data_IF_126773975798
#
_entry.id   IF_126773975798
#
_cell.length_a   1.000
_cell.length_b   1.000
_cell.length_c   1.000
_cell.angle_alpha   90.00
_cell.angle_beta   90.00
_cell.angle_gamma   90.00
#
_symmetry.space_group_name_H-M   'P 1'
#
loop_
_entity.id
_entity.type
_entity.pdbx_description
1 polymer ?
#
# COMPACT_ATOMS: atom_id res chain seq x y z
N UNK A 1 -19.42 39.00 -21.58
CA UNK A 1 -20.05 37.16 -21.66
C UNK A 1 -18.60 36.57 -21.67
N UNK A 2 -18.04 36.41 -20.80
CA UNK A 2 -16.96 35.55 -20.52
C UNK A 2 -17.15 34.03 -21.13
N UNK A 3 -16.15 33.92 -21.84
CA UNK A 3 -16.32 32.75 -22.66
C UNK A 3 -16.50 31.15 -21.64
N UNK A 4 -17.50 30.33 -21.78
CA UNK A 4 -17.48 29.35 -20.89
C UNK A 4 -16.61 28.78 -20.64
N UNK A 5 -15.91 28.75 -19.45
CA UNK A 5 -14.82 27.71 -19.14
C UNK A 5 -14.59 26.33 -19.79
N UNK A 6 -13.50 26.36 -20.39
CA UNK A 6 -13.16 24.66 -20.25
C UNK A 6 -13.24 24.57 -19.00
N UNK A 7 -14.15 22.97 -19.30
CA UNK A 7 -14.00 22.20 -18.54
C UNK A 7 -12.32 21.61 -18.01
N UNK A 8 -11.09 22.16 -17.90
CA UNK A 8 -10.13 21.02 -17.91
C UNK A 8 -10.13 20.02 -17.31
N UNK A 9 -10.29 18.55 -18.03
CA UNK A 9 -10.71 17.48 -18.10
C UNK A 9 -8.94 17.14 -17.19
N UNK A 10 -9.55 17.16 -15.54
CA UNK A 10 -8.37 16.42 -14.82
C UNK A 10 -7.39 15.50 -15.23
N UNK A 11 -6.28 16.02 -15.78
CA UNK A 11 -5.01 14.85 -16.24
C UNK A 11 -5.40 13.72 -15.53
N UNK A 12 -5.31 12.70 -15.82
CA UNK A 12 -5.13 11.13 -15.54
C UNK A 12 -3.93 11.29 -15.59
N UNK A 13 -3.53 10.55 -13.86
CA UNK A 13 -2.28 10.32 -13.48
C UNK A 13 -2.05 8.80 -12.64
N UNK A 14 -0.82 8.48 -12.72
CA UNK A 14 -0.71 7.41 -11.92
C UNK A 14 -0.07 7.50 -10.03
N UNK A 15 -0.59 7.26 -9.36
CA UNK A 15 0.55 7.31 -8.07
C UNK A 15 1.29 6.58 -7.48
N UNK A 16 2.46 6.73 -7.84
CA UNK A 16 3.44 5.69 -7.44
C UNK A 16 3.94 5.45 -6.43
N UNK A 17 2.81 6.09 -5.30
CA UNK A 17 4.12 5.65 -3.82
C UNK A 17 2.26 5.09 -3.19
N UNK A 18 1.80 4.54 -2.86
CA UNK A 18 0.88 4.60 -2.06
C UNK A 18 1.72 3.03 -0.64
N UNK A 19 0.93 3.05 0.64
CA UNK A 19 1.02 2.11 1.22
C UNK A 19 -0.14 2.03 1.68
N UNK A 20 -1.12 0.50 1.87
CA UNK A 20 -2.13 -0.28 2.07
C UNK A 20 -1.55 -0.71 3.19
N UNK A 21 -2.70 -1.02 4.53
CA UNK A 21 -2.46 -1.94 5.68
C UNK A 21 -3.49 -2.16 6.12
N UNK A 22 -3.69 -3.18 6.81
CA UNK A 22 -4.31 -3.90 7.64
C UNK A 22 -3.89 -4.16 9.06
N UNK A 23 -4.07 -3.61 10.03
CA UNK A 23 -3.82 -4.28 11.22
C UNK A 23 -4.52 -5.65 11.95
N UNK A 24 -5.47 -6.19 11.35
CA UNK A 24 -6.53 -7.13 11.62
C UNK A 24 -5.98 -8.77 10.94
N UNK A 25 -5.07 -8.24 9.71
CA UNK A 25 -4.75 -9.22 9.01
C UNK A 25 -3.94 -10.23 9.84
N UNK A 26 -4.49 -11.72 9.64
CA UNK A 26 -4.04 -12.91 11.17
C UNK A 26 -2.49 -13.12 10.13
N UNK A 27 -1.74 -12.75 8.81
CA UNK A 27 -0.61 -13.25 8.39
C UNK A 27 0.46 -11.81 8.27
N UNK A 28 -0.46 -11.11 8.55
CA UNK A 28 0.78 -9.57 8.60
C UNK A 28 1.17 -9.39 10.18
N UNK A 29 2.27 -8.81 9.28
CA UNK A 29 3.33 -7.62 11.07
C UNK A 29 3.53 -6.47 9.96
N UNK A 30 3.03 -5.53 11.19
CA UNK A 30 3.88 -4.54 11.35
C UNK A 30 5.25 -3.97 12.01
N UNK A 31 6.04 -4.26 11.93
CA UNK A 31 7.33 -4.19 13.07
C UNK A 31 7.76 -2.52 13.49
N UNK A 32 6.83 -1.43 12.49
CA UNK A 32 7.48 -0.14 12.98
C UNK A 32 6.02 0.10 13.98
N UNK A 33 5.17 -0.30 13.99
CA UNK A 33 3.56 -0.04 14.69
C UNK A 33 3.45 -0.86 15.63
N UNK A 34 4.56 -1.80 16.12
CA UNK A 34 4.44 -2.54 17.69
C UNK A 34 4.46 -1.18 18.80
N UNK A 35 4.06 -1.82 19.92
CA UNK A 35 3.78 -1.20 20.87
C UNK A 35 4.48 -0.73 21.85
N UNK A 36 5.90 -1.66 21.35
CA UNK A 36 6.93 -1.38 22.45
C UNK A 36 7.86 -0.65 21.20
N UNK A 37 8.14 -0.18 20.18
CA UNK A 37 8.66 0.08 19.19
C UNK A 37 8.45 2.01 18.82
N UNK A 38 9.23 2.53 18.88
CA UNK A 38 9.95 4.21 19.13
C UNK A 38 9.96 3.78 17.41
N UNK A 39 8.79 4.76 16.49
CA UNK A 39 9.10 4.90 14.77
C UNK A 39 10.59 6.29 14.41
N UNK A 40 11.19 6.22 14.17
CA UNK A 40 12.49 7.26 13.74
C UNK A 40 11.77 8.40 13.37
N UNK A 41 10.66 9.06 12.75
CA UNK A 41 9.92 10.32 12.80
C UNK A 41 8.96 10.73 13.29
N UNK A 42 8.24 9.52 13.62
CA UNK A 42 6.94 9.68 14.06
C UNK A 42 6.75 9.29 15.46
N UNK A 43 7.86 9.01 16.16
CA UNK A 43 8.04 8.10 17.64
C UNK A 43 6.36 7.44 18.11
N UNK A 44 6.21 7.61 19.24
CA UNK A 44 4.84 6.47 19.95
C UNK A 44 3.77 7.05 18.47
N UNK A 45 3.82 8.54 18.01
CA UNK A 45 2.68 8.61 17.51
C UNK A 45 2.10 7.78 15.66
N UNK A 46 3.23 7.00 15.33
CA UNK A 46 2.52 6.30 14.71
C UNK A 46 1.42 5.25 15.01
N UNK A 47 1.49 4.75 15.63
CA UNK A 47 -0.03 4.25 16.62
C UNK A 47 -1.38 4.53 16.20
N UNK A 48 -1.16 5.57 15.95
CA UNK A 48 -2.61 6.65 15.89
C UNK A 48 -3.48 5.83 14.31
N UNK A 49 -1.95 6.17 13.46
CA UNK A 49 -2.05 5.60 11.70
C UNK A 49 -2.82 4.29 12.22
N UNK A 50 -2.49 3.24 13.13
CA UNK A 50 -2.88 1.96 13.03
C UNK A 50 -3.88 1.59 13.84
N UNK A 51 -4.93 2.56 14.41
CA UNK A 51 -6.41 3.09 15.33
C UNK A 51 -7.35 2.14 13.75
N UNK A 52 -7.06 2.35 12.99
CA UNK A 52 -7.84 1.90 11.58
C UNK A 52 -6.81 1.21 11.14
N UNK A 53 -7.56 0.75 9.90
CA UNK A 53 -7.10 0.08 8.64
C UNK A 53 -7.18 1.13 7.17
N UNK A 54 -6.08 1.07 6.64
CA UNK A 54 -6.27 1.68 4.95
C UNK A 54 -6.11 0.63 4.07
N UNK A 55 -7.14 -0.10 3.41
CA UNK A 55 -7.18 -0.86 2.26
C UNK A 55 -7.61 -0.51 0.86
N UNK A 56 -7.38 -1.12 -0.20
CA UNK A 56 -7.57 -0.36 -1.44
C UNK A 56 -9.07 0.28 -1.41
N UNK A 57 -9.88 -0.34 -0.97
CA UNK A 57 -11.17 0.07 -0.99
C UNK A 57 -11.63 1.86 -0.50
N UNK A 58 -10.45 1.89 0.49
CA UNK A 58 -10.45 3.20 1.44
C UNK A 58 -9.58 4.73 0.31
N UNK A 59 -8.44 3.96 -0.24
CA UNK A 59 -7.83 4.73 -1.37
C UNK A 59 -8.75 5.05 -2.49
N UNK A 60 -9.59 4.02 -2.87
CA UNK A 60 -10.59 4.58 -4.28
C UNK A 60 -11.40 5.53 -3.79
N UNK A 61 -11.70 5.27 -2.53
CA UNK A 61 -12.79 6.29 -1.50
C UNK A 61 -12.08 7.25 -1.65
N UNK A 62 -10.91 7.86 -1.14
CA UNK A 62 -10.27 9.13 -1.11
C UNK A 62 -10.22 9.28 -2.07
N UNK A 63 -9.54 9.03 -3.39
CA UNK A 63 -8.86 9.54 -4.51
C UNK A 63 -9.81 9.95 -5.51
N UNK A 64 -11.49 9.46 -5.36
CA UNK A 64 -12.68 9.33 -6.39
C UNK A 64 -12.48 10.82 -7.55
N UNK A 65 -12.53 11.76 -6.34
CA UNK A 65 -12.40 12.83 -7.34
C UNK A 65 -10.75 13.64 -7.91
N UNK A 66 -9.70 12.96 -7.69
CA UNK A 66 -8.49 13.54 -7.69
C UNK A 66 -8.10 13.17 -9.30
N UNK A 67 -8.67 12.38 -10.14
CA UNK A 67 -8.16 11.64 -11.61
C UNK A 67 -6.95 10.29 -11.14
N UNK A 68 -6.87 10.02 -10.24
CA UNK A 68 -6.04 8.58 -9.95
C UNK A 68 -6.52 7.56 -10.93
N UNK A 69 -5.80 7.33 -11.90
CA UNK A 69 -6.17 5.55 -12.48
C UNK A 69 -5.44 4.49 -12.39
N UNK A 70 -4.66 4.95 -11.51
CA UNK A 70 -4.02 3.16 -11.25
C UNK A 70 -2.73 4.07 -9.89
N UNK A 71 -2.80 3.07 -8.81
CA UNK A 71 -1.69 3.21 -8.00
C UNK A 71 -0.67 2.23 -8.10
N UNK A 72 0.46 2.14 -7.34
CA UNK A 72 1.94 1.38 -7.25
C UNK A 72 1.88 1.41 -5.80
N UNK A 73 1.62 0.46 -4.98
CA UNK A 73 1.72 -0.30 -3.43
C UNK A 73 3.12 -0.26 -3.61
N UNK A 74 3.43 0.31 -2.08
CA UNK A 74 5.50 -0.26 -1.33
C UNK A 74 5.23 -0.93 -0.50
N UNK A 75 5.97 -1.94 -0.43
CA UNK A 75 5.80 -3.06 0.72
C UNK A 75 5.54 -1.92 2.46
N UNK A 76 4.51 -2.47 2.94
CA UNK A 76 4.35 -1.64 4.65
C UNK A 76 4.45 -2.27 5.45
N UNK A 77 4.47 -4.26 4.95
CA UNK A 77 4.18 -5.75 6.36
C UNK A 77 5.49 -5.76 6.73
N UNK A 78 6.23 -5.00 7.40
CA UNK A 78 7.82 -5.12 7.34
C UNK A 78 7.87 -6.24 8.81
N UNK A 79 8.42 -7.19 8.48
CA UNK A 79 8.89 -8.30 9.54
C UNK A 79 7.66 -9.50 9.59
N UNK A 80 6.82 -9.07 8.49
CA UNK A 80 5.98 -10.70 8.37
C UNK A 80 6.68 -11.74 8.31
N UNK A 81 6.13 -12.85 8.83
CA UNK A 81 7.29 -14.30 8.82
C UNK A 81 7.35 -14.63 7.08
N UNK A 82 6.35 -14.11 6.56
CA UNK A 82 6.44 -14.77 5.13
C UNK A 82 6.31 -13.12 4.39
N UNK A 83 7.34 -12.95 3.72
CA UNK A 83 7.10 -11.43 2.88
C UNK A 83 5.50 -11.48 1.55
N UNK A 84 5.80 -12.82 0.95
CA UNK A 84 4.99 -12.84 -0.29
C UNK A 84 3.26 -12.98 0.52
N UNK A 85 2.43 -13.27 1.60
CA UNK A 85 1.57 -12.52 1.70
C UNK A 85 0.96 -11.33 1.87
N UNK A 86 2.11 -10.00 2.06
CA UNK A 86 1.84 -8.80 1.79
C UNK A 86 1.08 -8.49 0.32
N UNK A 87 2.18 -9.54 -0.54
CA UNK A 87 1.89 -9.22 -2.21
C UNK A 87 0.56 -10.30 -2.67
N UNK A 88 0.31 -11.32 -1.78
CA UNK A 88 -0.77 -12.80 -2.15
C UNK A 88 -2.00 -11.43 -1.47
N UNK A 89 -1.79 -11.01 -0.32
CA UNK A 89 -3.08 -10.10 -0.07
C UNK A 89 -3.57 -8.78 -0.96
N UNK A 90 -2.17 -8.24 -1.25
CA UNK A 90 -2.05 -6.96 -2.16
C UNK A 90 -3.07 -7.59 -3.66
N UNK A 91 -2.93 -8.55 -4.03
CA UNK A 91 -3.22 -9.30 -5.29
C UNK A 91 -4.51 -9.54 -5.07
N UNK A 92 -5.12 -10.23 -4.49
CA UNK A 92 -6.64 -10.43 -4.00
C UNK A 92 -7.09 -9.04 -4.15
N UNK A 93 -6.39 -7.69 -3.39
CA UNK A 93 -6.84 -6.36 -3.67
C UNK A 93 -7.18 -6.02 -5.29
N UNK A 94 -6.25 -6.21 -5.69
CA UNK A 94 -6.02 -5.80 -7.36
C UNK A 94 -7.22 -6.53 -7.31
N UNK A 95 -7.26 -7.68 -7.74
CA UNK A 95 -8.25 -8.38 -8.14
C UNK A 95 -9.39 -8.33 -8.14
N UNK A 96 -10.01 -7.90 -7.09
CA UNK A 96 -11.42 -7.42 -6.54
C UNK A 96 -11.57 -5.94 -7.01
N UNK A 97 -10.80 -4.94 -6.93
CA UNK A 97 -11.17 -3.50 -7.15
C UNK A 97 -10.04 -2.84 -8.08
N UNK A 98 -9.40 -3.90 -8.92
CA UNK A 98 -8.60 -3.37 -9.76
C UNK A 98 -7.20 -2.13 -8.99
N UNK A 99 -7.22 -2.15 -7.65
CA UNK A 99 -5.84 -1.44 -7.14
C UNK A 99 -5.46 -2.50 -6.31
N UNK A 100 -3.83 -2.47 -6.20
CA UNK A 100 -3.00 -1.84 -6.69
C UNK A 100 -3.03 -2.29 -7.95
N UNK A 101 -2.26 -1.47 -8.94
CA UNK A 101 -2.31 -1.93 -10.76
C UNK A 101 -0.99 -2.41 -10.34
N UNK A 102 0.19 -1.81 -9.67
CA UNK A 102 1.81 -2.22 -9.37
C UNK A 102 1.99 -2.53 -7.84
N UNK A 103 3.36 -3.80 -7.72
CA UNK A 103 3.20 -4.20 -6.31
C UNK A 103 4.92 -3.85 -5.99
N UNK A 104 5.40 -2.98 -4.82
CA UNK A 104 6.93 -3.19 -5.25
C UNK A 104 7.09 -3.74 -3.25
N UNK A 105 7.21 -5.31 -4.13
CA UNK A 105 7.45 -6.06 -2.87
C UNK A 105 8.87 -6.39 -2.07
N UNK A 106 8.50 -7.21 -0.82
CA UNK A 106 9.42 -7.21 -0.02
C UNK A 106 10.40 -8.15 -0.44
N UNK A 107 12.11 -8.09 -0.62
CA UNK A 107 12.91 -9.83 -0.31
C UNK A 107 13.96 -8.71 0.09
N UNK A 108 14.30 -9.96 1.32
CA UNK A 108 15.81 -9.58 1.42
C UNK A 108 16.92 -10.17 0.34
N UNK A 109 17.31 -9.78 -0.38
CA UNK A 109 18.29 -9.80 -1.48
C UNK A 109 19.54 -10.13 -1.11
N UNK A 110 20.03 -10.22 -0.05
CA UNK A 110 21.36 -11.45 0.46
C UNK A 110 20.75 -12.60 1.20
N UNK A 111 19.81 -12.98 1.28
CA UNK A 111 19.17 -14.32 1.69
C UNK A 111 19.79 -15.55 0.40
N UNK A 112 20.51 -16.42 0.55
CA UNK A 112 20.95 -17.47 -0.68
C UNK A 112 19.94 -18.16 -1.43
N UNK A 113 18.69 -17.74 -0.63
CA UNK A 113 17.71 -18.46 -1.43
C UNK A 113 16.47 -17.58 -1.92
N UNK A 114 16.70 -16.38 -1.94
CA UNK A 114 16.02 -15.18 -2.66
C UNK A 114 15.31 -15.61 -3.95
N UNK A 115 16.19 -16.05 -4.67
CA UNK A 115 15.29 -16.49 -6.03
C UNK A 115 14.08 -17.34 -5.71
N UNK A 116 14.04 -18.38 -4.85
CA UNK A 116 12.61 -18.95 -4.62
C UNK A 116 11.62 -17.71 -4.18
N UNK A 117 12.51 -17.40 -3.53
CA UNK A 117 10.91 -15.82 -2.70
C UNK A 117 10.34 -14.69 -3.93
N UNK A 118 11.52 -14.61 -4.59
CA UNK A 118 10.84 -14.06 -5.58
C UNK A 118 9.97 -14.74 -6.80
N UNK A 119 10.24 -15.90 -6.97
CA UNK A 119 9.11 -16.72 -8.00
C UNK A 119 7.81 -17.20 -7.26
N UNK A 120 8.01 -16.90 -5.95
CA UNK A 120 6.14 -16.74 -5.34
C UNK A 120 5.80 -15.54 -5.67
N UNK A 121 5.79 -14.55 -5.62
CA UNK A 121 5.65 -13.07 -5.47
C UNK A 121 5.07 -13.12 -7.17
#
# INVERSE_FOLDING_TARGET
MLPSGEHMTKLDFVDTHVHFYDMQHPELFYAHWQPDVVHPALGTRIRELGERNFVAEDYIALTRNANVTKAVHVQAAIGSKDPVKETEWLQEAADRTGFPRGIVAYADLREPDVDDMLARH
#
